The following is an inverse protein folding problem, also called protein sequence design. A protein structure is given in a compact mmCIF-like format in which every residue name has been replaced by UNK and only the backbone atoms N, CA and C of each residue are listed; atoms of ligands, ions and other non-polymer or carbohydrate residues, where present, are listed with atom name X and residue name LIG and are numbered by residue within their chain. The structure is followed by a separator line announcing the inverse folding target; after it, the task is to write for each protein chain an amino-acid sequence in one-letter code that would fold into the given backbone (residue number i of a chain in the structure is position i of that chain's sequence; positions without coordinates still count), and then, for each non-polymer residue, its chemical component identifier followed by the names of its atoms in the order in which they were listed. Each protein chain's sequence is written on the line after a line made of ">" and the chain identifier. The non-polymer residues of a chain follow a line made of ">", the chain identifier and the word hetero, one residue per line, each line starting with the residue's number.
data_IF_379009460454
#
_entry.id   IF_379009460454
#
_cell.length_a   1.000
_cell.length_b   1.000
_cell.length_c   1.000
_cell.angle_alpha   90.00
_cell.angle_beta   90.00
_cell.angle_gamma   90.00
#
_symmetry.space_group_name_H-M   'P 1'
#
loop_
_entity.id
_entity.type
_entity.pdbx_description
1 polymer ?
#
# COMPACT_ATOMS: atom_id res chain seq x y z
N UNK A 1 25.22 -8.24 13.86
CA UNK A 1 24.45 -7.39 14.94
C UNK A 1 22.80 -6.94 13.99
N UNK A 2 23.22 -6.42 12.39
CA UNK A 2 22.01 -6.38 11.46
C UNK A 2 21.38 -7.59 11.40
N UNK A 3 21.67 -8.83 10.84
CA UNK A 3 21.32 -10.20 10.86
C UNK A 3 19.85 -10.29 11.73
N UNK A 4 20.37 -9.73 13.05
CA UNK A 4 19.90 -10.13 14.51
C UNK A 4 18.63 -9.31 14.64
N UNK A 5 19.26 -7.75 14.15
CA UNK A 5 17.87 -6.80 13.53
C UNK A 5 16.96 -7.32 13.19
N UNK A 6 17.36 -7.97 11.52
CA UNK A 6 16.03 -8.33 10.21
C UNK A 6 15.37 -9.27 11.14
N UNK A 7 16.02 -10.18 11.71
CA UNK A 7 15.24 -11.47 12.39
C UNK A 7 14.40 -11.04 13.04
N UNK A 8 14.62 -9.43 14.65
CA UNK A 8 13.74 -9.24 15.33
C UNK A 8 12.35 -8.59 14.35
N UNK A 9 12.70 -7.78 13.62
CA UNK A 9 12.03 -6.86 12.39
C UNK A 9 11.21 -7.39 12.06
N UNK A 10 11.21 -9.20 11.24
CA UNK A 10 10.44 -10.12 10.35
C UNK A 10 9.67 -10.47 11.43
N UNK A 11 10.05 -10.88 12.63
CA UNK A 11 9.16 -11.49 13.78
C UNK A 11 7.54 -10.99 14.34
N UNK A 12 8.14 -9.75 14.41
CA UNK A 12 7.71 -8.69 15.02
C UNK A 12 6.65 -7.96 13.66
N UNK A 13 6.57 -7.73 12.26
CA UNK A 13 6.12 -7.85 11.28
C UNK A 13 5.13 -8.99 11.15
N UNK A 14 5.74 -10.01 11.44
CA UNK A 14 4.34 -11.70 11.54
C UNK A 14 3.38 -11.27 12.66
N UNK A 15 4.00 -10.97 13.42
CA UNK A 15 3.46 -10.48 14.77
C UNK A 15 1.78 -9.97 14.46
N UNK A 16 2.40 -8.58 13.68
CA UNK A 16 1.34 -7.12 13.42
C UNK A 16 0.79 -8.01 12.60
N UNK A 17 1.20 -8.41 11.43
CA UNK A 17 0.20 -9.13 10.38
C UNK A 17 -0.61 -10.35 11.01
N UNK A 18 -0.12 -11.09 11.81
CA UNK A 18 -1.43 -12.05 12.25
C UNK A 18 -2.36 -11.68 13.33
N UNK A 19 -2.21 -10.54 14.35
CA UNK A 19 -2.87 -9.28 15.03
C UNK A 19 -4.04 -8.50 14.31
N UNK A 20 -3.82 -8.12 12.97
CA UNK A 20 -4.55 -7.41 11.74
C UNK A 20 -5.27 -8.72 11.10
N UNK A 21 -5.05 -9.62 11.06
CA UNK A 21 -5.75 -10.39 10.36
C UNK A 21 -6.92 -10.90 11.35
N UNK A 22 -6.33 -11.32 12.45
CA UNK A 22 -7.67 -11.87 13.58
C UNK A 22 -8.53 -11.00 13.70
N UNK A 23 -8.33 -9.67 14.37
CA UNK A 23 -9.28 -8.68 13.88
C UNK A 23 -9.75 -8.21 12.88
N UNK A 24 -9.33 -8.51 11.57
CA UNK A 24 -10.34 -8.29 10.33
C UNK A 24 -11.50 -9.69 10.16
N UNK A 25 -11.03 -11.23 10.54
CA UNK A 25 -11.71 -12.18 10.78
C UNK A 25 -13.26 -11.83 11.60
N UNK A 26 -12.60 -11.10 12.65
CA UNK A 26 -13.88 -10.93 13.86
C UNK A 26 -14.72 -10.07 13.48
N UNK A 27 -14.28 -8.47 12.11
CA UNK A 27 -14.94 -7.66 11.79
C UNK A 27 -16.06 -8.54 10.76
N UNK A 28 -15.70 -9.19 10.09
CA UNK A 28 -15.99 -10.09 8.71
C UNK A 28 -17.09 -10.88 9.27
N UNK A 29 -16.89 -11.94 10.77
CA UNK A 29 -17.88 -12.16 11.43
C UNK A 29 -19.06 -11.55 12.06
N UNK A 30 -19.12 -9.98 12.25
CA UNK A 30 -19.45 -9.58 13.08
C UNK A 30 -19.46 -9.54 14.86
N UNK A 31 -18.17 -9.92 14.70
CA UNK A 31 -18.09 -10.22 16.46
C UNK A 31 -17.41 -8.87 16.78
N UNK A 32 -18.15 -7.84 17.63
CA UNK A 32 -16.81 -6.70 18.23
C UNK A 32 -15.93 -7.10 19.02
N UNK A 33 -14.61 -5.82 18.46
CA UNK A 33 -13.61 -5.84 18.74
C UNK A 33 -13.54 -5.25 20.39
N UNK A 34 -12.49 -5.81 21.27
CA UNK A 34 -12.40 -5.07 22.74
C UNK A 34 -11.04 -3.88 22.54
N UNK A 35 -11.51 -3.35 23.35
CA UNK A 35 -10.63 -2.23 23.33
C UNK A 35 -9.54 -1.90 23.11
N UNK A 36 -8.38 -3.21 23.66
CA UNK A 36 -6.96 -3.36 22.84
C UNK A 36 -6.91 -3.64 21.52
N UNK A 37 -7.77 -4.14 20.76
CA UNK A 37 -8.04 -4.44 19.86
C UNK A 37 -8.17 -2.99 18.79
N UNK A 38 -9.12 -2.07 19.38
CA UNK A 38 -8.88 -0.81 18.73
C UNK A 38 -8.06 0.15 19.19
N UNK A 39 -7.49 -0.01 20.22
CA UNK A 39 -6.14 0.93 20.64
C UNK A 39 -4.90 0.57 19.25
N UNK A 40 -5.07 -1.00 19.19
CA UNK A 40 -3.70 -1.01 18.29
C UNK A 40 -4.02 -0.60 16.71
N UNK A 41 -5.60 -0.65 16.30
CA UNK A 41 -5.53 -0.04 14.93
C UNK A 41 -5.78 1.56 15.18
N UNK A 42 -5.93 2.05 15.71
CA UNK A 42 -5.69 3.40 16.43
C UNK A 42 -4.34 3.47 16.27
N UNK A 43 -3.45 2.79 17.08
CA UNK A 43 -1.72 3.10 16.94
C UNK A 43 -0.75 2.72 15.95
N UNK A 44 -1.75 1.85 14.80
CA UNK A 44 -1.09 1.27 14.05
C UNK A 44 0.39 1.97 12.73
N UNK A 45 -0.03 3.05 13.05
CA UNK A 45 0.90 3.78 12.64
C UNK A 45 2.12 4.04 13.36
N UNK A 46 2.24 4.35 14.54
CA UNK A 46 3.33 4.39 15.66
C UNK A 46 3.90 2.86 15.40
N UNK A 47 3.21 1.89 15.42
CA UNK A 47 3.38 0.84 15.56
C UNK A 47 4.71 0.07 14.15
N UNK A 48 4.09 0.51 13.05
CA UNK A 48 4.76 0.51 11.76
C UNK A 48 6.01 1.70 11.85
N UNK A 49 5.78 2.56 12.01
CA UNK A 49 7.21 3.83 12.41
C UNK A 49 8.39 2.38 13.06
N UNK A 50 7.58 2.49 14.41
CA UNK A 50 8.84 1.73 15.11
C UNK A 50 9.37 0.10 14.82
N UNK A 51 8.50 -0.47 13.84
CA UNK A 51 8.73 -1.64 13.13
C UNK A 51 9.60 -1.25 11.47
N UNK A 52 9.58 -0.16 11.08
CA UNK A 52 10.95 0.23 10.28
C UNK A 52 11.77 1.22 10.88
N UNK A 53 11.90 1.53 12.16
CA UNK A 53 13.18 2.02 12.68
C UNK A 53 14.14 0.61 13.02
N UNK A 54 12.99 -0.30 13.50
CA UNK A 54 14.26 -1.78 14.02
C UNK A 54 14.70 -2.50 12.70
N UNK A 55 14.02 -2.31 11.49
CA UNK A 55 14.23 -3.15 10.55
C UNK A 55 15.42 -2.20 9.67
N UNK A 56 15.92 -0.61 9.85
CA UNK A 56 16.58 -0.06 9.09
C UNK A 56 18.35 0.50 10.05
N UNK A 57 17.91 -0.23 11.32
CA UNK A 57 18.50 0.21 12.09
C UNK A 57 18.53 1.91 12.69
N UNK A 58 17.79 2.35 12.15
CA UNK A 58 17.98 3.96 12.86
C UNK A 58 16.81 4.93 11.63
N UNK A 59 17.45 6.17 12.21
CA UNK A 59 16.75 6.89 11.31
C UNK A 59 16.44 6.13 9.48
N UNK A 60 15.48 6.92 8.75
CA UNK A 60 15.43 6.04 7.45
C UNK A 60 15.20 7.99 6.59
N UNK A 61 15.99 7.72 5.53
CA UNK A 61 16.13 8.69 4.78
C UNK A 61 14.28 8.86 4.21
N UNK A 62 13.60 10.07 4.17
CA UNK A 62 12.48 10.04 3.67
C UNK A 62 11.85 9.65 2.52
N UNK A 63 13.02 10.13 1.44
CA UNK A 63 12.87 9.26 0.15
C UNK A 63 12.32 8.06 0.30
N UNK A 64 13.00 7.06 0.83
CA UNK A 64 12.85 5.31 1.12
C UNK A 64 10.76 5.26 1.40
N UNK A 65 10.32 6.33 1.94
CA UNK A 65 9.19 6.52 2.61
C UNK A 65 8.05 6.66 1.39
N UNK A 66 8.39 7.11 0.26
CA UNK A 66 8.08 7.71 -0.81
C UNK A 66 7.04 6.24 -1.36
N UNK A 67 5.72 6.52 -1.78
CA UNK A 67 4.93 5.97 -2.26
C UNK A 67 4.62 5.61 -3.33
N UNK A 68 5.60 6.60 -4.30
CA UNK A 68 5.56 6.79 -5.65
C UNK A 68 6.84 6.63 -6.62
N UNK A 69 6.27 4.78 -6.67
CA UNK A 69 7.31 3.96 -6.96
C UNK A 69 6.61 2.98 -8.33
N UNK A 70 7.48 2.55 -9.28
CA UNK A 70 7.03 2.04 -10.62
C UNK A 70 8.14 0.79 -10.59
N UNK A 71 7.68 -0.12 -11.60
CA UNK A 71 8.22 -1.09 -11.32
C UNK A 71 8.05 -1.92 -12.98
N UNK A 72 8.93 -2.75 -13.38
CA UNK A 72 9.22 -3.38 -14.51
C UNK A 72 8.96 -4.85 -14.14
N UNK A 73 7.60 -5.22 -14.16
CA UNK A 73 7.43 -6.73 -14.11
C UNK A 73 7.17 -7.71 -14.83
N UNK A 74 7.30 -7.23 -16.60
CA UNK A 74 7.48 -7.85 -17.38
C UNK A 74 8.10 -7.70 -18.49
N UNK A 75 8.97 -8.16 -19.59
CA UNK A 75 9.46 -8.05 -20.72
C UNK A 75 9.40 -8.53 -21.84
N UNK A 76 8.41 -8.23 -22.58
CA UNK A 76 8.06 -9.25 -23.85
C UNK A 76 9.26 -8.81 -25.13
N UNK A 77 10.54 -9.86 -25.61
CA UNK A 77 11.59 -9.40 -25.90
C UNK A 77 11.36 -9.86 -27.30
N UNK A 78 9.73 -9.91 -28.17
CA UNK A 78 9.21 -10.15 -29.55
C UNK A 78 8.92 -8.74 -29.51
N UNK A 79 7.93 -8.03 -29.07
CA UNK A 79 7.62 -6.84 -29.52
C UNK A 79 8.62 -5.52 -29.00
N UNK A 80 9.91 -6.01 -27.62
CA UNK A 80 10.50 -4.58 -27.30
C UNK A 80 9.58 -3.99 -26.64
N UNK A 81 8.99 -4.23 -25.42
CA UNK A 81 8.11 -3.85 -24.83
C UNK A 81 8.09 -4.38 -23.61
N UNK A 82 8.02 -3.42 -22.29
CA UNK A 82 8.36 -3.91 -21.37
C UNK A 82 6.44 -3.89 -20.43
N UNK A 83 6.08 -4.01 -19.49
CA UNK A 83 4.80 -4.09 -18.64
C UNK A 83 5.69 -3.60 -17.06
N UNK A 84 4.86 -2.13 -17.18
CA UNK A 84 5.73 -2.18 -15.67
C UNK A 84 3.89 -1.45 -15.17
N UNK A 85 4.04 -2.04 -13.49
CA UNK A 85 3.03 -1.38 -12.93
C UNK A 85 3.74 -0.21 -12.23
N UNK A 86 2.88 0.56 -11.60
CA UNK A 86 3.30 2.17 -10.62
C UNK A 86 2.06 2.22 -10.32
N UNK A 87 2.27 2.83 -8.21
CA UNK A 87 1.79 3.71 -8.23
C UNK A 87 1.87 4.92 -8.06
N UNK A 88 0.80 5.67 -7.97
CA UNK A 88 0.90 7.19 -7.79
C UNK A 88 0.80 8.13 -7.15
N UNK A 89 -0.25 9.62 -6.90
CA UNK A 89 -0.34 9.94 -5.83
C UNK A 89 -1.66 9.22 -4.98
N UNK A 90 -1.07 9.44 -3.99
CA UNK A 90 -2.63 8.99 -2.54
C UNK A 90 -3.81 9.16 -3.27
N UNK A 91 -5.01 8.22 -2.98
CA UNK A 91 -6.37 8.72 -3.11
C UNK A 91 -7.01 8.31 -1.92
N UNK A 92 -8.08 9.02 -1.73
CA UNK A 92 -8.95 8.88 -0.78
C UNK A 92 -9.85 7.79 -0.89
N UNK A 93 -9.73 6.96 -0.17
CA UNK A 93 -10.75 5.63 0.03
C UNK A 93 -12.07 5.98 0.80
N UNK A 94 -13.37 5.68 0.59
CA UNK A 94 -14.64 5.63 0.88
C UNK A 94 -15.25 4.74 1.58
N UNK A 95 -15.35 3.68 2.67
CA UNK A 95 -15.29 2.50 2.63
C UNK A 95 -16.58 2.98 3.52
N UNK A 96 -17.89 2.15 3.12
CA UNK A 96 -19.39 1.94 4.49
C UNK A 96 -19.19 0.46 4.56
N UNK A 97 -19.31 0.48 5.55
CA UNK A 97 -19.51 -1.01 6.40
C UNK A 97 -20.82 -1.08 7.70
N UNK A 98 -21.06 -2.07 7.92
CA UNK A 98 -22.09 -2.36 8.81
C UNK A 98 -21.67 -2.81 10.21
N UNK A 99 -21.77 -2.16 10.96
CA UNK A 99 -21.57 -2.59 12.82
C UNK A 99 -22.46 -3.81 13.07
N UNK A 100 -22.28 -4.35 13.86
CA UNK A 100 -23.18 -5.11 14.41
C UNK A 100 -24.58 -5.01 14.93
N UNK A 101 -24.92 -4.17 15.64
CA UNK A 101 -25.71 -3.25 15.91
C UNK A 101 -27.04 -2.83 14.90
N UNK A 102 -26.31 -2.68 13.15
CA UNK A 102 -27.41 -2.31 12.28
C UNK A 102 -26.71 -1.24 11.72
N UNK A 103 -25.93 -0.32 12.42
CA UNK A 103 -25.90 1.29 11.91
C UNK A 103 -24.32 0.99 10.80
N UNK A 104 -24.54 1.80 9.65
CA UNK A 104 -23.66 2.26 9.13
C UNK A 104 -23.01 3.11 8.98
N UNK A 105 -21.34 2.74 9.21
CA UNK A 105 -20.03 3.71 9.55
C UNK A 105 -19.09 3.94 7.94
N UNK A 106 -18.72 5.11 8.04
CA UNK A 106 -17.92 5.42 6.87
C UNK A 106 -16.55 4.86 7.60
N UNK A 107 -15.70 4.16 6.49
CA UNK A 107 -14.32 4.66 7.04
C UNK A 107 -13.81 5.28 6.01
N UNK A 108 -13.17 6.45 6.13
CA UNK A 108 -12.11 7.53 5.28
C UNK A 108 -10.98 7.09 5.96
N UNK A 109 -9.69 7.29 4.07
CA UNK A 109 -8.66 6.71 4.53
C UNK A 109 -7.74 6.76 3.30
N UNK A 110 -6.45 6.96 3.23
CA UNK A 110 -5.19 6.93 2.04
C UNK A 110 -5.56 5.37 1.46
N UNK A 111 -5.66 5.65 0.27
CA UNK A 111 -5.54 4.27 -1.01
C UNK A 111 -4.24 4.47 -1.85
N UNK A 112 -3.56 3.52 -2.39
CA UNK A 112 -3.00 3.58 -3.57
C UNK A 112 -3.74 3.97 -4.89
N UNK A 113 -3.21 4.69 -5.73
CA UNK A 113 -3.53 4.89 -6.88
C UNK A 113 -2.43 3.51 -7.84
N UNK A 114 -2.98 3.27 -9.10
CA UNK A 114 -2.57 1.81 -9.59
C UNK A 114 -2.47 2.10 -11.16
N UNK A 115 -1.40 1.98 -11.64
CA UNK A 115 -1.26 1.93 -12.98
C UNK A 115 -0.51 0.47 -13.60
N UNK A 116 -1.03 0.06 -14.65
CA UNK A 116 -0.25 -0.66 -15.95
C UNK A 116 -0.20 -0.23 -17.25
N UNK A 117 0.92 -0.54 -17.69
CA UNK A 117 1.14 0.38 -18.87
C UNK A 117 2.43 -0.92 -19.71
N UNK A 118 2.37 -0.56 -21.24
CA UNK A 118 3.18 -0.83 -21.44
C UNK A 118 4.03 -0.14 -22.26
N UNK A 119 5.19 0.15 -22.48
CA UNK A 119 6.04 0.94 -22.89
C UNK A 119 7.34 0.31 -23.79
N UNK A 120 8.28 1.00 -24.45
CA UNK A 120 9.38 0.64 -24.82
C UNK A 120 10.57 0.09 -24.15
N UNK A 121 11.15 -0.83 -24.43
CA UNK A 121 12.03 -1.50 -23.52
C UNK A 121 13.61 -0.49 -23.16
N UNK A 122 13.65 0.43 -24.30
CA UNK A 122 15.05 1.37 -23.90
C UNK A 122 14.15 2.37 -23.24
N UNK A 123 13.05 2.50 -22.78
CA UNK A 123 12.58 3.76 -21.95
C UNK A 123 11.83 3.36 -20.84
N UNK A 124 12.56 2.35 -20.13
CA UNK A 124 12.25 1.17 -18.88
C UNK A 124 12.37 2.63 -17.78
N UNK A 125 11.25 2.76 -16.67
CA UNK A 125 11.00 4.01 -16.04
C UNK A 125 12.01 3.87 -14.62
N UNK A 126 12.46 4.89 -14.08
CA UNK A 126 13.05 4.52 -12.76
C UNK A 126 11.77 5.67 -11.91
N UNK A 127 11.68 5.43 -10.42
CA UNK A 127 10.89 6.48 -9.77
C UNK A 127 10.39 7.61 -9.94
N UNK A 128 11.60 8.43 -10.00
CA UNK A 128 12.34 9.89 -10.40
C UNK A 128 11.60 9.91 -11.93
N UNK A 129 11.64 9.51 -12.86
CA UNK A 129 10.95 9.62 -14.26
C UNK A 129 9.38 9.50 -13.87
N UNK A 130 9.00 8.69 -13.20
CA UNK A 130 7.76 7.77 -13.06
C UNK A 130 6.81 9.08 -12.70
N UNK A 131 7.65 9.32 -11.52
CA UNK A 131 6.91 11.23 -11.04
C UNK A 131 6.80 11.81 -11.84
N UNK A 132 7.91 12.38 -12.71
CA UNK A 132 7.74 13.21 -13.89
C UNK A 132 6.53 12.68 -14.49
N UNK A 133 6.68 11.88 -14.82
CA UNK A 133 4.96 11.19 -15.59
C UNK A 133 3.91 12.07 -15.22
N UNK A 134 3.97 11.68 -13.98
CA UNK A 134 2.92 11.73 -13.38
C UNK A 134 2.30 13.22 -12.96
N UNK A 135 3.13 13.76 -13.37
CA UNK A 135 3.00 15.47 -12.86
C UNK A 135 2.23 15.99 -14.50
N UNK A 136 2.56 15.46 -15.49
CA UNK A 136 2.50 16.33 -17.18
C UNK A 136 1.70 14.99 -17.78
N UNK A 137 1.44 14.12 -17.76
CA UNK A 137 0.55 13.08 -18.69
C UNK A 137 0.45 11.97 -18.69
N UNK A 138 0.08 11.40 -17.25
CA UNK A 138 -0.03 10.14 -16.38
C UNK A 138 -0.63 8.79 -17.92
N UNK A 139 -0.38 7.78 -17.72
CA UNK A 139 -1.05 7.03 -18.55
C UNK A 139 -2.26 6.74 -17.65
N UNK A 140 -3.99 5.99 -18.87
CA UNK A 140 -4.85 6.13 -17.94
C UNK A 140 -4.55 4.78 -16.88
N UNK A 141 -5.46 4.87 -15.55
CA UNK A 141 -5.41 3.99 -15.22
C UNK A 141 -6.17 2.82 -15.72
N UNK A 142 -6.28 1.67 -14.93
CA UNK A 142 -6.95 0.76 -15.97
C UNK A 142 -8.77 0.27 -15.55
N UNK A 143 -9.22 0.50 -16.47
CA UNK A 143 -10.72 0.04 -17.02
C UNK A 143 -11.31 -0.72 -15.59
N UNK A 144 -10.63 -1.57 -15.74
CA UNK A 144 -11.28 -2.70 -14.35
C UNK A 144 -11.30 -1.99 -12.80
N UNK A 145 -11.01 -0.71 -12.99
CA UNK A 145 -11.02 -0.37 -11.02
C UNK A 145 -12.29 0.78 -11.72
N UNK A 146 -12.55 1.16 -12.54
CA UNK A 146 -14.11 2.22 -12.97
C UNK A 146 -15.60 1.57 -12.05
N UNK A 147 -15.43 0.54 -11.72
CA UNK A 147 -16.58 0.24 -10.66
C UNK A 147 -16.36 0.35 -9.36
N UNK A 148 -15.01 0.89 -9.05
CA UNK A 148 -15.11 1.26 -7.23
C UNK A 148 -14.51 2.44 -7.35
N UNK A 149 -13.58 2.70 -7.93
CA UNK A 149 -12.49 4.35 -8.16
C UNK A 149 -13.28 5.09 -8.69
N UNK A 150 -12.90 6.31 -8.46
CA UNK A 150 -13.94 7.66 -9.15
C UNK A 150 -12.18 8.19 -10.35
N UNK A 151 -12.55 8.16 -10.98
CA UNK A 151 -11.39 8.63 -12.18
C UNK A 151 -12.05 9.82 -12.59
N UNK A 152 -11.49 11.29 -11.62
CA UNK A 152 -11.24 12.56 -11.73
C UNK A 152 -10.75 13.39 -13.01
#
# INVERSE_FOLDING_TARGET
>A
LEKLMIEAGLNRFAEILSKLLDISKKELENIPLNDNEYSFIENFGSISEGLISTVSGGEVDPEVLKTVLVADVHTDGNTKKVLEEGVGYIKTAVIAYKLPEGHILLGVGPTFSYYEFKQPMENRLTDEKWREILDSNPPPEPEWIDSFSCNK
#
